data_IF_847419642034
#
_entry.id   IF_847419642034
#
_cell.length_a   1.000
_cell.length_b   1.000
_cell.length_c   1.000
_cell.angle_alpha   90.00
_cell.angle_beta   90.00
_cell.angle_gamma   90.00
#
_symmetry.space_group_name_H-M   'P 1'
#
loop_
_entity.id
_entity.type
_entity.pdbx_description
1 polymer ?
#
# COMPACT_ATOMS: atom_id res chain seq x y z
N UNK A 1 33.37 14.02 -0.84
CA UNK A 1 32.44 12.76 -1.70
C UNK A 1 31.86 12.11 -0.86
N UNK A 2 30.15 12.34 -0.53
CA UNK A 2 29.91 12.11 0.48
C UNK A 2 29.19 10.57 0.16
N UNK A 3 29.14 9.11 0.13
CA UNK A 3 28.36 8.49 -0.51
C UNK A 3 27.26 8.05 0.50
N UNK A 4 26.43 8.34 -0.11
CA UNK A 4 25.12 7.73 0.47
C UNK A 4 24.89 6.05 -0.06
N UNK A 5 25.69 5.20 1.00
CA UNK A 5 25.53 3.70 0.35
C UNK A 5 24.89 3.11 1.44
N UNK A 6 23.05 3.31 1.53
CA UNK A 6 22.41 2.88 1.91
C UNK A 6 22.00 1.20 1.51
N UNK A 7 22.22 0.59 2.09
CA UNK A 7 22.26 -1.14 0.86
C UNK A 7 20.66 -1.67 1.50
N UNK A 8 20.27 -1.43 -0.34
CA UNK A 8 18.54 -1.86 -0.25
C UNK A 8 18.54 -2.88 0.46
N UNK A 9 18.36 -3.09 1.49
CA UNK A 9 17.47 -4.58 2.15
C UNK A 9 16.31 -5.01 0.94
N UNK A 10 16.84 -6.40 0.09
CA UNK A 10 15.59 -6.93 -0.67
C UNK A 10 14.81 -8.50 0.32
N UNK A 11 13.86 -8.11 0.62
CA UNK A 11 13.16 -9.43 1.02
C UNK A 11 12.09 -9.79 -0.41
N UNK A 12 12.09 -11.69 -0.56
CA UNK A 12 11.80 -11.99 -1.59
C UNK A 12 10.61 -12.86 -0.16
N UNK A 13 9.22 -13.06 -0.74
CA UNK A 13 8.75 -13.75 0.05
C UNK A 13 7.90 -14.57 -1.17
N UNK A 14 7.54 -15.86 -0.74
CA UNK A 14 7.24 -17.02 -1.67
C UNK A 14 5.56 -16.71 -1.04
N UNK A 15 5.16 -17.08 -2.57
CA UNK A 15 3.29 -16.84 -2.44
C UNK A 15 3.16 -17.55 -1.99
N UNK A 16 3.18 -18.78 -1.07
CA UNK A 16 2.77 -19.85 -0.46
C UNK A 16 2.96 -19.63 0.80
N UNK A 17 3.68 -18.43 1.40
CA UNK A 17 3.72 -18.13 2.81
C UNK A 17 3.31 -17.07 2.74
N UNK A 18 1.82 -16.23 2.35
CA UNK A 18 0.88 -15.16 1.76
C UNK A 18 -0.24 -16.07 2.51
N UNK A 19 -0.37 -15.07 3.40
CA UNK A 19 -1.69 -15.41 4.58
C UNK A 19 -2.42 -14.44 4.04
N UNK A 20 -3.01 -13.11 3.96
CA UNK A 20 -3.13 -12.01 3.27
C UNK A 20 -2.78 -10.94 2.83
N UNK A 21 -3.53 -10.46 1.87
CA UNK A 21 -2.80 -9.29 1.38
C UNK A 21 -3.89 -8.33 1.38
N UNK A 22 -3.80 -7.18 2.78
CA UNK A 22 -4.88 -5.89 2.51
C UNK A 22 -4.20 -5.10 1.67
N UNK A 23 -5.37 -4.09 1.00
CA UNK A 23 -4.98 -2.69 0.52
C UNK A 23 -5.42 -1.78 1.63
N UNK A 24 -4.66 -0.56 2.26
CA UNK A 24 -4.62 0.29 3.34
C UNK A 24 -4.60 1.33 3.07
N UNK A 25 -5.26 2.02 3.14
CA UNK A 25 -5.32 3.49 3.08
C UNK A 25 -5.45 3.97 4.44
N UNK A 26 -4.07 5.24 5.03
CA UNK A 26 -4.28 5.99 6.04
C UNK A 26 -4.73 7.21 5.65
N UNK A 27 -6.24 8.11 6.02
CA UNK A 27 -6.89 8.97 6.19
C UNK A 27 -6.99 9.31 7.42
N UNK A 28 -5.83 8.84 8.33
CA UNK A 28 -6.11 9.40 9.76
C UNK A 28 -5.93 10.95 9.98
N UNK A 29 -5.45 11.62 8.67
CA UNK A 29 -4.90 12.91 8.33
C UNK A 29 -5.85 14.02 8.40
N UNK A 30 -7.36 13.32 7.90
CA UNK A 30 -8.54 14.25 7.44
C UNK A 30 -9.37 14.36 8.46
N UNK A 31 -9.80 15.50 8.93
CA UNK A 31 -11.52 15.93 9.39
C UNK A 31 -12.24 15.63 8.74
N UNK A 32 -13.38 15.31 8.66
CA UNK A 32 -15.00 15.14 8.00
C UNK A 32 -15.40 16.16 8.22
N UNK A 33 -15.67 16.30 9.57
CA UNK A 33 -16.52 17.28 10.38
C UNK A 33 -15.93 18.80 9.82
N UNK A 34 -14.35 19.19 9.82
CA UNK A 34 -14.34 20.44 8.58
C UNK A 34 -13.82 20.19 7.97
N UNK A 35 -13.80 19.35 7.33
CA UNK A 35 -13.02 18.86 5.57
C UNK A 35 -11.56 19.71 5.47
N UNK A 36 -11.12 19.48 6.33
CA UNK A 36 -9.93 20.58 6.71
C UNK A 36 -8.77 18.82 6.71
N UNK A 37 -7.35 19.15 6.56
CA UNK A 37 -6.50 18.03 7.61
C UNK A 37 -6.53 18.55 9.07
N UNK A 38 -6.45 17.47 9.32
CA UNK A 38 -6.33 17.42 10.83
C UNK A 38 -5.35 18.55 11.39
N UNK A 39 -6.30 19.92 12.34
CA UNK A 39 -4.85 21.08 12.65
C UNK A 39 -3.41 20.33 13.20
N UNK A 40 -2.96 20.57 11.96
CA UNK A 40 -1.40 20.90 12.23
C UNK A 40 -0.85 21.94 13.21
N UNK A 41 -0.55 21.20 14.20
CA UNK A 41 0.52 22.78 14.90
C UNK A 41 1.84 22.43 14.25
N UNK A 42 1.77 24.51 14.09
CA UNK A 42 2.90 24.83 12.43
C UNK A 42 4.35 24.35 13.05
N UNK A 43 4.53 23.58 13.80
CA UNK A 43 6.00 23.01 14.32
C UNK A 43 6.42 21.83 14.58
N UNK A 44 5.12 20.68 13.88
CA UNK A 44 5.89 19.44 13.59
C UNK A 44 5.76 19.51 12.26
N UNK A 45 7.09 18.55 11.94
CA UNK A 45 7.37 18.25 10.46
C UNK A 45 7.40 17.19 10.28
N UNK A 46 7.43 15.95 11.29
CA UNK A 46 6.30 14.49 10.90
C UNK A 46 5.22 14.83 10.66
N UNK A 47 4.83 14.76 8.85
CA UNK A 47 3.58 14.66 8.40
C UNK A 47 3.10 12.97 8.51
N UNK A 48 1.90 13.03 9.08
CA UNK A 48 1.39 11.71 8.96
C UNK A 48 0.58 11.89 7.32
N UNK A 49 1.74 11.36 6.92
CA UNK A 49 1.15 11.40 5.30
C UNK A 49 -0.03 9.97 4.75
N UNK A 50 -1.08 10.71 4.32
CA UNK A 50 -1.65 9.97 3.69
C UNK A 50 -0.93 8.49 2.94
N UNK A 51 -1.23 7.47 3.33
CA UNK A 51 -0.39 6.22 2.93
C UNK A 51 -0.96 5.33 2.66
N UNK A 52 -0.82 5.07 0.88
CA UNK A 52 -1.64 4.13 0.13
C UNK A 52 -0.59 2.65 0.13
N UNK A 53 -0.96 1.46 0.52
CA UNK A 53 0.02 0.96 0.75
C UNK A 53 -0.99 -0.63 0.71
N UNK A 54 0.38 -1.80 0.28
CA UNK A 54 -0.54 -3.12 0.32
C UNK A 54 0.33 -3.40 1.17
N UNK A 55 -0.50 -3.86 2.19
CA UNK A 55 0.26 -4.73 3.71
C UNK A 55 0.34 -6.26 3.29
N UNK A 56 1.20 -6.74 3.35
CA UNK A 56 1.26 -8.37 3.04
C UNK A 56 1.40 -8.70 4.15
N UNK A 57 0.92 -9.98 4.86
CA UNK A 57 0.78 -10.21 6.13
C UNK A 57 1.17 -12.08 5.95
N UNK A 58 2.30 -12.33 6.48
CA UNK A 58 2.92 -13.66 5.98
C UNK A 58 2.09 -14.44 6.84
N UNK A 59 2.21 -15.93 6.73
CA UNK A 59 1.58 -17.47 7.76
C UNK A 59 1.94 -16.84 9.07
N UNK A 60 3.03 -16.35 9.36
CA UNK A 60 3.70 -16.27 10.53
C UNK A 60 3.54 -15.13 11.28
N UNK A 61 2.55 -14.30 10.96
CA UNK A 61 2.08 -12.88 11.17
C UNK A 61 2.83 -11.59 10.74
N UNK A 62 3.89 -12.05 9.88
CA UNK A 62 5.10 -11.19 9.72
C UNK A 62 4.46 -9.86 8.36
N UNK A 63 4.42 -8.30 8.94
CA UNK A 63 3.73 -7.76 7.87
C UNK A 63 4.82 -7.09 7.33
N UNK A 64 4.39 -6.84 5.97
CA UNK A 64 5.55 -6.54 5.06
C UNK A 64 4.82 -5.35 4.80
N UNK A 65 5.04 -4.00 4.34
CA UNK A 65 4.17 -2.50 3.25
C UNK A 65 5.17 -2.40 2.18
N UNK A 66 4.24 -2.35 1.15
CA UNK A 66 4.56 -1.90 -0.15
C UNK A 66 3.65 -0.70 -0.56
N UNK A 67 4.42 0.00 -1.07
CA UNK A 67 3.77 1.71 -1.19
C UNK A 67 3.01 1.52 -2.61
N UNK A 68 2.12 1.60 -3.05
CA UNK A 68 0.91 1.78 -3.55
C UNK A 68 0.73 2.94 -4.25
N UNK A 69 1.56 3.98 -4.33
CA UNK A 69 1.68 5.18 -5.05
C UNK A 69 1.35 5.28 -6.47
N UNK A 70 2.22 4.61 -6.69
CA UNK A 70 2.42 4.19 -8.15
C UNK A 70 0.92 3.73 -9.05
N UNK A 71 0.02 3.66 -8.53
CA UNK A 71 -1.27 3.54 -8.92
C UNK A 71 -2.16 4.56 -9.00
N UNK A 72 -1.47 5.73 -8.70
CA UNK A 72 -1.95 7.19 -8.98
C UNK A 72 -1.53 6.90 -10.87
N UNK A 73 -0.49 6.46 -11.00
CA UNK A 73 -0.06 7.02 -12.29
C UNK A 73 -0.32 6.14 -13.13
N UNK A 74 -1.76 6.23 -14.17
CA UNK A 74 -2.07 4.97 -15.25
C UNK A 74 -1.01 4.78 -16.11
N UNK A 75 -0.05 5.15 -16.63
CA UNK A 75 1.32 4.99 -17.34
C UNK A 75 2.00 4.11 -17.00
N UNK A 76 1.99 3.83 -15.44
CA UNK A 76 3.13 2.84 -14.92
C UNK A 76 2.48 1.59 -15.07
N UNK A 77 3.48 0.32 -14.79
CA UNK A 77 4.04 -0.74 -14.86
C UNK A 77 2.59 -1.28 -13.80
N UNK A 78 2.89 -0.81 -12.40
CA UNK A 78 1.82 -1.64 -11.46
C UNK A 78 0.36 -0.74 -11.84
N UNK A 79 0.33 0.26 -12.15
CA UNK A 79 -1.35 0.35 -12.59
C UNK A 79 -1.71 -0.44 -13.71
N UNK A 80 -1.04 -0.66 -14.59
CA UNK A 80 -1.74 -2.02 -15.72
C UNK A 80 -1.15 -3.41 -14.91
N UNK A 81 -0.24 -3.92 -14.19
CA UNK A 81 -0.44 -5.29 -13.93
C UNK A 81 -0.85 -5.37 -12.65
N UNK A 82 -1.32 -4.55 -11.41
CA UNK A 82 -2.00 -4.52 -10.63
C UNK A 82 -3.23 -5.28 -10.36
N UNK A 83 -4.43 -5.26 -11.45
CA UNK A 83 -5.62 -6.59 -11.36
C UNK A 83 -4.92 -7.69 -11.38
N UNK A 84 -4.19 -7.80 -12.53
CA UNK A 84 -3.81 -9.13 -12.95
C UNK A 84 -3.00 -9.99 -11.85
N UNK A 85 -1.85 -9.15 -11.07
CA UNK A 85 -1.71 -9.67 -9.78
C UNK A 85 -2.30 -10.36 -8.90
N UNK A 86 -3.37 -9.18 -8.58
CA UNK A 86 -4.33 -9.19 -7.40
C UNK A 86 -5.33 -10.61 -8.17
N UNK A 87 -5.69 -10.57 -8.65
CA UNK A 87 -6.70 -11.71 -9.68
C UNK A 87 -5.86 -12.82 -9.39
N UNK A 88 -4.59 -13.44 -10.10
CA UNK A 88 -3.80 -14.20 -9.49
C UNK A 88 -3.50 -14.53 -8.03
N UNK A 89 -3.61 -13.47 -7.16
CA UNK A 89 -3.89 -14.07 -5.75
C UNK A 89 -4.81 -14.64 -5.80
N UNK A 90 -6.16 -14.41 -5.62
CA UNK A 90 -7.33 -14.71 -5.41
C UNK A 90 -7.47 -15.93 -5.96
N UNK A 91 -7.49 -16.16 -7.31
CA UNK A 91 -7.11 -17.76 -7.55
C UNK A 91 -6.52 -18.62 -6.97
N UNK A 92 -5.36 -18.40 -6.10
CA UNK A 92 -4.48 -19.10 -5.41
C UNK A 92 -5.06 -19.01 -3.95
N UNK A 93 -6.35 -18.65 -3.35
CA UNK A 93 -6.58 -18.90 -2.21
C UNK A 93 -6.52 -17.54 -0.98
N UNK A 94 -5.69 -16.87 -1.88
CA UNK A 94 -4.83 -16.03 -0.78
C UNK A 94 -5.93 -14.62 -0.50
N UNK A 95 -6.39 -14.35 0.90
CA UNK A 95 -6.96 -13.82 1.15
C UNK A 95 -7.17 -12.00 0.70
N UNK A 96 -7.92 -11.46 0.03
CA UNK A 96 -7.67 -10.19 -0.14
C UNK A 96 -8.92 -9.19 0.39
N UNK A 97 -8.26 -8.13 1.48
CA UNK A 97 -9.16 -7.01 2.55
C UNK A 97 -9.09 -6.05 1.30
N UNK A 98 -10.06 -5.84 0.67
CA UNK A 98 -10.39 -4.21 -0.15
C UNK A 98 -11.17 -3.60 0.28
N UNK A 99 -10.94 -2.90 1.57
CA UNK A 99 -12.19 -2.06 2.51
C UNK A 99 -12.42 -1.22 1.53
N UNK A 100 -11.93 -0.77 0.72
CA UNK A 100 -12.03 0.78 0.05
C UNK A 100 -12.42 0.73 -1.75
N UNK A 101 -12.46 -1.23 -2.07
CA UNK A 101 -13.21 -0.57 -3.41
C UNK A 101 -12.63 -0.61 -4.53
N UNK A 102 -10.86 -0.75 -3.89
CA UNK A 102 -9.57 0.14 -4.70
C UNK A 102 -10.20 -0.88 -6.13
N UNK A 103 -10.19 -2.37 -6.47
CA UNK A 103 -10.64 -3.16 -7.79
C UNK A 103 -11.70 -2.69 -8.82
N UNK A 104 -13.11 -1.81 -7.75
CA UNK A 104 -13.84 -1.68 -8.81
C UNK A 104 -12.98 0.03 -9.14
N UNK A 105 -12.62 0.31 -8.88
CA UNK A 105 -12.41 1.70 -9.01
C UNK A 105 -11.16 1.88 -10.31
N UNK A 106 -10.29 1.01 -10.16
CA UNK A 106 -9.08 0.76 -11.47
C UNK A 106 -9.77 0.62 -12.39
N UNK A 107 -9.76 0.89 -13.75
CA UNK A 107 -10.35 0.93 -14.49
C UNK A 107 -9.79 0.02 -15.70
N UNK A 108 -9.76 -1.26 -16.05
CA UNK A 108 -9.19 -2.24 -16.54
C UNK A 108 -9.65 -1.59 -18.45
#
# INVERSE_FOLDING_TARGET
MLIFGGKRKTVIIHYELIDTLEIYFNNKGYNLDTKEGLNYRRRQTHVGREAFNLVVTSKEAVRYELSLDRLFYADSNEYHYFLAMMMYFKKHDIKILDAYAIFGCIRA
#
